data_IF_857380582756
#
_entry.id   IF_857380582756
#
_cell.length_a   1.000
_cell.length_b   1.000
_cell.length_c   1.000
_cell.angle_alpha   90.00
_cell.angle_beta   90.00
_cell.angle_gamma   90.00
#
_symmetry.space_group_name_H-M   'P 1'
#
loop_
_entity.id
_entity.type
_entity.pdbx_description
1 polymer ?
#
# COMPACT_ATOMS: atom_id res chain seq x y z
N UNK A 1 10.60 -22.47 7.12
CA UNK A 1 9.28 -21.97 8.04
C UNK A 1 8.31 -23.16 7.51
N UNK A 2 7.89 -23.72 8.83
CA UNK A 2 6.83 -24.86 8.82
C UNK A 2 5.60 -24.25 9.21
N UNK A 3 4.71 -23.89 8.20
CA UNK A 3 3.81 -23.19 8.74
C UNK A 3 2.11 -24.13 8.47
N UNK A 4 1.97 -24.60 9.82
CA UNK A 4 0.43 -25.81 10.78
C UNK A 4 -0.53 -24.59 9.99
N UNK A 5 -1.38 -25.08 9.71
CA UNK A 5 -3.23 -24.32 8.68
C UNK A 5 -3.47 -25.58 9.80
N UNK A 6 -4.26 -24.97 11.12
CA UNK A 6 -5.32 -25.63 11.94
C UNK A 6 -6.87 -25.16 11.37
N UNK A 7 -7.29 -26.04 10.66
CA UNK A 7 -8.84 -25.89 10.42
C UNK A 7 -9.63 -26.25 11.39
N UNK A 8 -10.44 -25.56 11.57
CA UNK A 8 -11.53 -25.49 13.11
C UNK A 8 -13.17 -25.07 12.36
N UNK A 9 -13.87 -25.77 12.56
CA UNK A 9 -15.23 -25.46 11.71
C UNK A 9 -16.18 -24.41 12.67
N UNK A 10 -15.65 -24.08 13.70
CA UNK A 10 -16.11 -23.58 14.76
C UNK A 10 -16.24 -21.96 15.73
N UNK A 11 -14.84 -21.43 14.30
CA UNK A 11 -14.32 -20.42 14.28
C UNK A 11 -15.25 -18.96 14.22
N UNK A 12 -16.05 -18.16 14.84
CA UNK A 12 -17.14 -16.97 14.51
C UNK A 12 -15.87 -15.96 14.15
N UNK A 13 -15.96 -15.17 12.87
CA UNK A 13 -15.10 -13.78 12.75
C UNK A 13 -14.69 -13.00 14.07
N UNK A 14 -15.22 -12.98 15.37
CA UNK A 14 -15.09 -12.25 16.49
C UNK A 14 -14.03 -12.96 17.21
N UNK A 15 -13.62 -14.02 16.48
CA UNK A 15 -12.56 -14.79 17.22
C UNK A 15 -11.29 -14.91 16.54
N UNK A 16 -11.11 -14.25 15.56
CA UNK A 16 -9.80 -13.97 15.00
C UNK A 16 -9.08 -13.23 15.18
N UNK A 17 -8.01 -13.66 15.95
CA UNK A 17 -6.69 -12.11 16.61
C UNK A 17 -6.16 -11.11 15.39
N UNK A 18 -6.30 -10.30 16.08
CA UNK A 18 -5.66 -8.98 15.43
C UNK A 18 -4.24 -8.84 14.72
N UNK A 19 -4.05 -8.68 13.67
CA UNK A 19 -2.91 -9.29 12.89
C UNK A 19 -2.56 -10.25 11.84
N UNK A 20 -3.82 -11.00 11.59
CA UNK A 20 -3.85 -12.09 10.57
C UNK A 20 -4.12 -11.58 9.42
N UNK A 21 -3.95 -12.30 8.44
CA UNK A 21 -4.22 -12.06 6.89
C UNK A 21 -5.35 -12.69 6.02
N UNK A 22 -5.96 -12.49 5.90
CA UNK A 22 -7.54 -12.85 5.54
C UNK A 22 -7.36 -13.22 3.95
N UNK A 23 -7.68 -14.60 3.64
CA UNK A 23 -7.39 -15.02 2.09
C UNK A 23 -8.54 -16.06 2.14
N UNK A 24 -9.38 -15.35 0.80
CA UNK A 24 -10.54 -16.14 0.66
C UNK A 24 -10.05 -17.25 -0.75
N UNK A 25 -10.28 -18.39 -0.08
CA UNK A 25 -9.82 -19.69 -1.10
C UNK A 25 -10.94 -19.98 -1.89
N UNK A 26 -12.56 -20.36 -1.43
CA UNK A 26 -13.47 -20.34 -2.41
C UNK A 26 -14.78 -19.57 -2.12
N UNK A 27 -15.91 -19.66 -2.54
CA UNK A 27 -16.85 -19.05 -1.43
C UNK A 27 -17.26 -19.72 -0.16
N UNK A 28 -16.77 -20.62 0.21
CA UNK A 28 -16.95 -21.81 1.05
C UNK A 28 -16.05 -22.08 2.31
N UNK A 29 -14.69 -21.27 1.72
CA UNK A 29 -13.18 -21.37 2.00
C UNK A 29 -12.71 -19.99 2.04
N UNK A 30 -12.02 -19.92 3.72
CA UNK A 30 -11.58 -18.48 3.73
C UNK A 30 -10.18 -19.24 4.77
N UNK A 31 -9.31 -18.55 4.64
CA UNK A 31 -7.92 -18.75 5.99
C UNK A 31 -7.43 -17.38 6.06
N UNK A 32 -7.27 -17.34 7.40
CA UNK A 32 -6.67 -16.21 8.29
C UNK A 32 -5.41 -16.55 8.86
N UNK A 33 -4.63 -15.80 8.47
CA UNK A 33 -2.92 -16.15 8.65
C UNK A 33 -2.36 -15.61 9.93
N UNK A 34 -1.86 -16.27 11.07
CA UNK A 34 -1.70 -14.96 12.02
C UNK A 34 0.10 -14.89 11.79
N UNK A 35 0.51 -13.45 11.45
CA UNK A 35 1.70 -12.79 10.79
C UNK A 35 2.42 -12.44 12.10
N UNK A 36 1.74 -12.23 13.08
CA UNK A 36 2.26 -11.81 14.65
C UNK A 36 3.14 -12.42 15.15
N UNK A 37 4.84 -11.85 15.21
CA UNK A 37 5.93 -12.98 15.65
C UNK A 37 6.53 -13.72 14.87
N UNK A 38 6.22 -13.61 13.68
CA UNK A 38 6.86 -13.97 12.16
C UNK A 38 7.23 -12.84 11.48
N UNK A 39 6.50 -11.68 11.78
CA UNK A 39 6.60 -10.40 10.83
C UNK A 39 6.99 -9.67 12.00
N UNK A 40 7.87 -8.79 11.77
CA UNK A 40 8.00 -7.12 12.73
C UNK A 40 7.00 -6.28 12.11
N UNK A 41 5.35 -6.45 12.38
CA UNK A 41 4.42 -5.64 11.59
C UNK A 41 5.03 -4.05 11.83
N UNK A 42 5.34 -4.07 13.10
CA UNK A 42 5.66 -2.41 13.22
C UNK A 42 6.86 -1.69 12.28
N UNK A 43 7.50 -3.01 12.17
CA UNK A 43 9.13 -2.12 11.41
C UNK A 43 8.30 -2.08 9.97
N UNK A 44 7.55 -2.77 9.11
CA UNK A 44 6.93 -3.13 8.29
C UNK A 44 6.29 -1.75 7.78
N UNK A 45 5.13 -1.40 8.84
CA UNK A 45 4.49 -0.09 8.85
C UNK A 45 5.55 1.16 8.59
N UNK A 46 6.18 0.80 9.47
CA UNK A 46 7.49 2.69 9.15
C UNK A 46 8.08 2.22 7.39
N UNK A 47 8.41 1.24 7.31
CA UNK A 47 9.13 0.88 6.06
C UNK A 47 7.79 1.87 4.96
N UNK A 48 6.37 1.12 4.77
CA UNK A 48 5.28 1.66 4.37
C UNK A 48 5.02 3.22 4.08
N UNK A 49 5.21 3.55 5.44
CA UNK A 49 5.10 5.15 5.58
C UNK A 49 5.98 6.03 5.30
N UNK A 50 6.91 5.31 5.18
CA UNK A 50 8.55 6.58 4.94
C UNK A 50 8.73 6.10 3.32
N UNK A 51 7.70 4.90 2.68
CA UNK A 51 7.56 5.11 1.14
C UNK A 51 6.77 6.22 0.53
N UNK A 52 5.50 5.77 1.69
CA UNK A 52 4.46 6.98 1.26
C UNK A 52 4.84 8.65 1.29
N UNK A 53 5.64 8.59 2.23
CA UNK A 53 6.25 10.02 2.37
C UNK A 53 6.79 10.34 1.83
N UNK A 54 7.94 9.61 0.92
CA UNK A 54 9.04 10.27 -0.37
C UNK A 54 7.94 10.10 -1.69
N UNK A 55 6.70 9.36 -1.67
CA UNK A 55 6.17 9.84 -2.92
C UNK A 55 5.35 11.14 -2.98
N UNK A 56 5.14 11.19 -1.60
CA UNK A 56 4.16 12.71 -1.24
C UNK A 56 5.25 14.17 -1.50
N UNK A 57 6.10 13.43 -1.55
CA UNK A 57 7.43 14.92 -1.50
C UNK A 57 7.41 14.96 -2.83
N UNK A 58 7.85 13.85 -3.83
CA UNK A 58 8.07 13.77 -5.11
C UNK A 58 6.74 14.10 -5.90
N UNK A 59 5.23 14.16 -5.84
CA UNK A 59 4.47 14.53 -6.24
C UNK A 59 4.07 15.77 -6.18
N UNK A 60 4.26 16.20 -4.69
CA UNK A 60 4.39 17.88 -4.48
C UNK A 60 5.59 18.74 -4.99
N UNK A 61 6.66 18.33 -5.28
CA UNK A 61 7.90 18.75 -6.24
C UNK A 61 6.62 19.00 -8.01
N UNK A 62 6.66 17.71 -8.39
CA UNK A 62 6.02 17.37 -9.63
C UNK A 62 4.77 18.87 -9.98
N UNK A 63 3.90 18.64 -8.60
CA UNK A 63 2.95 19.87 -8.80
C UNK A 63 2.90 21.57 -8.68
N UNK A 64 4.52 21.71 -7.92
CA UNK A 64 5.10 22.81 -7.50
C UNK A 64 5.78 23.50 -9.45
N UNK A 65 5.57 22.56 -9.94
CA UNK A 65 7.17 22.93 -11.07
C UNK A 65 5.58 22.86 -11.97
N UNK A 66 4.53 22.08 -12.02
CA UNK A 66 3.43 22.35 -13.20
C UNK A 66 2.75 23.58 -12.87
N UNK A 67 2.38 23.79 -11.92
CA UNK A 67 2.01 25.13 -11.49
C UNK A 67 2.86 26.42 -11.79
N UNK A 68 3.99 26.53 -11.87
CA UNK A 68 4.95 27.82 -12.74
C UNK A 68 4.00 28.81 -13.89
N UNK A 69 3.75 29.93 -14.04
CA UNK A 69 3.40 30.41 -15.13
C UNK A 69 4.01 29.97 -16.55
N UNK A 70 5.16 29.86 -16.44
CA UNK A 70 5.75 29.65 -17.70
C UNK A 70 6.24 27.77 -18.04
N UNK A 71 5.43 27.30 -17.79
CA UNK A 71 5.75 25.91 -17.62
C UNK A 71 5.31 25.48 -18.63
N UNK A 72 4.22 25.89 -19.19
CA UNK A 72 3.97 25.25 -21.16
C UNK A 72 4.24 25.41 -21.84
N UNK A 73 5.24 26.95 -21.27
CA UNK A 73 6.11 27.60 -22.75
C UNK A 73 7.82 26.91 -22.48
N UNK A 74 8.18 26.94 -21.72
CA UNK A 74 9.32 26.27 -21.15
C UNK A 74 9.67 24.61 -21.38
N UNK A 75 8.60 24.17 -20.86
CA UNK A 75 8.64 22.64 -20.31
C UNK A 75 8.19 21.55 -21.95
N UNK A 76 9.45 21.44 -22.86
CA UNK A 76 8.74 20.57 -23.85
C UNK A 76 7.72 19.47 -23.60
N UNK A 77 6.67 19.47 -24.38
CA UNK A 77 5.31 18.78 -24.43
C UNK A 77 6.27 17.13 -23.82
N UNK A 78 6.87 16.17 -24.69
CA UNK A 78 7.16 14.95 -23.95
C UNK A 78 7.99 14.74 -22.67
N UNK A 79 8.23 16.50 -21.92
CA UNK A 79 8.63 16.22 -20.84
C UNK A 79 7.36 16.66 -19.92
N UNK A 80 6.60 17.39 -20.55
CA UNK A 80 5.08 17.47 -19.48
C UNK A 80 4.00 16.20 -19.52
N UNK A 81 3.96 15.17 -20.41
CA UNK A 81 3.67 14.10 -20.50
C UNK A 81 4.41 12.80 -19.55
N UNK A 82 6.00 12.97 -19.48
CA UNK A 82 6.60 12.03 -18.52
C UNK A 82 6.29 12.81 -17.22
N UNK A 83 6.04 13.52 -17.10
CA UNK A 83 5.80 14.38 -15.33
C UNK A 83 4.50 13.89 -15.31
N UNK A 84 2.87 13.89 -15.64
CA UNK A 84 2.25 13.34 -15.71
C UNK A 84 2.36 11.63 -15.57
N UNK A 85 2.42 11.07 -16.59
CA UNK A 85 2.91 9.92 -16.32
C UNK A 85 3.73 9.49 -15.37
N UNK A 86 4.31 10.34 -14.67
CA UNK A 86 5.23 9.90 -13.24
C UNK A 86 4.16 10.25 -12.22
N UNK A 87 3.37 11.22 -12.20
CA UNK A 87 2.78 11.83 -11.02
C UNK A 87 1.39 10.76 -10.81
N UNK A 88 0.97 10.30 -12.14
CA UNK A 88 -0.17 9.24 -12.25
C UNK A 88 0.51 7.90 -11.10
N UNK A 89 1.48 7.32 -11.97
CA UNK A 89 2.15 6.08 -11.31
C UNK A 89 2.20 6.73 -9.93
N UNK A 90 2.85 7.64 -9.30
CA UNK A 90 3.28 7.53 -8.01
C UNK A 90 1.86 7.42 -6.93
N UNK A 91 0.63 7.85 -7.54
CA UNK A 91 -0.41 8.49 -6.69
C UNK A 91 -1.47 7.23 -7.03
N UNK A 92 -1.12 6.01 -7.78
CA UNK A 92 -1.30 4.88 -7.88
C UNK A 92 -0.83 3.76 -6.82
N UNK A 93 0.85 4.28 -6.79
CA UNK A 93 1.59 3.47 -5.85
C UNK A 93 1.51 4.07 -4.40
N UNK A 94 0.94 4.89 -4.39
CA UNK A 94 0.22 5.38 -2.86
C UNK A 94 -0.65 4.71 -3.00
N UNK A 95 -1.94 4.61 -3.60
CA UNK A 95 -2.74 3.82 -2.89
C UNK A 95 -2.81 2.39 -2.34
N UNK A 96 -1.99 1.86 -3.43
CA UNK A 96 -1.52 0.45 -3.21
C UNK A 96 -1.05 0.65 -1.60
N UNK A 97 -0.03 1.63 -1.30
CA UNK A 97 0.73 1.43 0.11
C UNK A 97 -0.63 1.51 1.07
N UNK A 98 -1.41 2.59 0.98
CA UNK A 98 -2.81 2.83 1.73
C UNK A 98 -3.37 1.55 2.26
N UNK A 99 -3.58 0.88 1.35
CA UNK A 99 -4.56 -0.28 0.89
C UNK A 99 -3.54 -1.35 2.33
N UNK A 100 -2.31 -1.65 2.39
CA UNK A 100 -1.27 -2.46 2.44
C UNK A 100 -0.96 -2.03 4.23
N UNK A 101 -0.97 -0.73 4.37
CA UNK A 101 -1.20 -0.11 5.36
C UNK A 101 -2.34 -0.89 6.35
N UNK A 102 -3.68 -0.39 5.91
CA UNK A 102 -4.97 -0.74 6.40
C UNK A 102 -5.06 -1.85 6.65
N UNK A 103 -4.39 -3.14 5.73
CA UNK A 103 -4.88 -4.41 6.31
C UNK A 103 -3.58 -5.10 7.12
N UNK A 104 -2.71 -4.21 7.46
CA UNK A 104 -1.79 -4.12 8.63
C UNK A 104 -2.13 -4.14 9.96
N UNK A 105 -2.39 -2.81 10.12
CA UNK A 105 -3.72 -2.07 11.16
C UNK A 105 -4.22 -2.35 11.87
N UNK A 106 -5.52 -3.01 10.77
CA UNK A 106 -6.59 -3.85 11.20
C UNK A 106 -6.84 -5.38 12.01
#
# INVERSE_FOLDING_TARGET
>A
LQVEVLLQSTITPESIPSGCAHVTISSRCSVDIALQGIINVERELVKLAGKKEKNEALVAKLLEQEGRPDYEEKVPLPVRVANTEKKEALLVEMKSIEAAIAALSG
#
